data_IF_960186661926
#
_entry.id   IF_960186661926
#
_cell.length_a   1.000
_cell.length_b   1.000
_cell.length_c   1.000
_cell.angle_alpha   90.00
_cell.angle_beta   90.00
_cell.angle_gamma   90.00
#
_symmetry.space_group_name_H-M   'P 1'
#
loop_
_entity.id
_entity.type
_entity.pdbx_description
1 polymer ?
#
# COMPACT_ATOMS: atom_id res chain seq x y z
N UNK A 1 -7.93 -19.57 -18.33
CA UNK A 1 -8.13 -18.86 -16.91
C UNK A 1 -8.14 -20.10 -16.18
N UNK A 2 -7.07 -20.46 -15.08
CA UNK A 2 -7.37 -20.98 -13.97
C UNK A 2 -6.35 -20.23 -12.90
N UNK A 3 -6.84 -19.51 -11.94
CA UNK A 3 -6.48 -19.43 -10.88
C UNK A 3 -6.08 -20.52 -9.76
N UNK A 4 -4.87 -20.60 -9.75
CA UNK A 4 -4.21 -21.46 -8.31
C UNK A 4 -4.47 -20.78 -7.39
N UNK A 5 -5.53 -21.17 -6.42
CA UNK A 5 -5.51 -21.14 -5.15
C UNK A 5 -4.16 -21.65 -4.31
N UNK A 6 -3.25 -21.31 -4.16
CA UNK A 6 -2.05 -21.59 -3.21
C UNK A 6 -2.76 -20.97 -1.64
N UNK A 7 -3.25 -22.30 -0.94
CA UNK A 7 -3.70 -22.71 0.06
C UNK A 7 -2.11 -22.78 1.42
N UNK A 8 -1.74 -21.72 1.81
CA UNK A 8 -1.10 -21.26 2.87
C UNK A 8 -1.50 -22.18 4.06
N UNK A 9 -1.15 -23.59 3.94
CA UNK A 9 -1.75 -23.77 5.60
C UNK A 9 -1.10 -23.62 6.55
N UNK A 10 -1.31 -22.76 7.14
CA UNK A 10 -0.60 -22.33 8.12
C UNK A 10 -0.86 -22.74 9.67
N UNK A 11 -0.07 -24.00 10.00
CA UNK A 11 -0.51 -24.54 10.85
C UNK A 11 0.28 -24.12 12.37
N UNK A 12 -0.63 -23.48 12.78
CA UNK A 12 0.27 -23.18 14.44
C UNK A 12 0.20 -24.77 15.27
N UNK A 13 1.15 -25.43 15.16
CA UNK A 13 1.68 -26.32 16.22
C UNK A 13 2.09 -25.48 17.49
N UNK A 14 1.42 -25.29 18.33
CA UNK A 14 1.66 -24.45 20.05
C UNK A 14 2.01 -25.68 20.58
N UNK A 15 3.63 -26.64 20.18
CA UNK A 15 4.16 -27.60 20.86
C UNK A 15 5.15 -27.02 21.89
N UNK A 16 5.28 -26.87 23.21
CA UNK A 16 6.13 -26.60 24.08
C UNK A 16 6.95 -27.44 23.93
N UNK A 17 8.43 -26.68 23.26
CA UNK A 17 9.64 -26.94 22.84
C UNK A 17 10.28 -27.08 23.92
N UNK A 18 10.64 -28.37 24.50
CA UNK A 18 11.83 -28.36 24.84
C UNK A 18 13.48 -27.90 24.29
N UNK A 19 13.99 -27.40 24.47
CA UNK A 19 15.62 -27.04 24.07
C UNK A 19 16.21 -27.75 23.26
N UNK A 20 15.79 -28.13 22.57
CA UNK A 20 16.70 -29.53 21.45
C UNK A 20 16.29 -29.07 19.80
N UNK A 21 17.52 -29.03 19.27
CA UNK A 21 17.50 -28.38 18.01
C UNK A 21 18.14 -29.60 17.64
N UNK A 22 16.97 -30.21 16.55
CA UNK A 22 17.35 -31.13 15.50
C UNK A 22 18.73 -31.10 14.39
N UNK A 23 19.52 -32.47 14.06
CA UNK A 23 20.29 -32.10 13.09
C UNK A 23 20.04 -33.84 12.58
N UNK A 24 20.48 -33.77 10.82
CA UNK A 24 20.17 -35.18 10.27
C UNK A 24 22.26 -34.97 9.95
N UNK A 25 22.55 -36.19 10.83
CA UNK A 25 23.70 -36.98 10.48
C UNK A 25 23.68 -38.65 10.34
N UNK A 26 24.22 -38.78 9.42
CA UNK A 26 24.05 -39.98 8.80
C UNK A 26 22.91 -40.60 8.60
N UNK A 27 21.99 -40.03 7.96
CA UNK A 27 20.25 -40.49 7.87
C UNK A 27 20.01 -40.80 9.11
N UNK A 28 20.46 -40.10 10.43
CA UNK A 28 19.60 -40.86 11.58
C UNK A 28 19.18 -38.56 11.97
N UNK A 29 18.63 -38.48 12.90
CA UNK A 29 17.95 -37.55 13.59
C UNK A 29 18.78 -37.52 14.87
N UNK A 30 19.64 -36.52 15.07
CA UNK A 30 20.66 -36.25 16.17
C UNK A 30 19.46 -34.76 17.21
N UNK A 31 19.22 -34.71 18.43
CA UNK A 31 18.91 -33.39 19.62
C UNK A 31 20.09 -32.96 19.49
N UNK A 32 20.40 -31.87 19.70
CA UNK A 32 21.32 -31.18 20.61
C UNK A 32 21.06 -30.22 21.27
N UNK A 33 21.67 -30.39 23.01
CA UNK A 33 21.14 -29.59 24.07
C UNK A 33 22.31 -29.19 24.63
N UNK A 34 22.64 -28.00 24.81
CA UNK A 34 23.89 -27.18 24.82
C UNK A 34 25.34 -28.12 24.30
N UNK A 35 26.20 -29.10 25.58
CA UNK A 35 27.03 -29.61 24.65
C UNK A 35 26.70 -31.03 24.48
N UNK A 36 25.39 -31.69 25.02
CA UNK A 36 25.36 -33.00 24.83
C UNK A 36 24.24 -33.46 23.87
N UNK A 37 24.61 -34.54 23.20
CA UNK A 37 23.93 -35.10 21.32
C UNK A 37 22.73 -36.65 22.15
N UNK A 38 21.55 -36.09 21.82
CA UNK A 38 20.87 -37.07 21.92
C UNK A 38 20.61 -37.82 20.96
N UNK A 39 19.96 -39.29 20.53
CA UNK A 39 19.21 -39.63 19.39
C UNK A 39 18.13 -40.71 19.92
N UNK A 40 17.25 -40.22 19.99
CA UNK A 40 15.79 -40.83 20.64
C UNK A 40 15.27 -40.47 21.71
N UNK A 41 15.86 -39.77 22.54
CA UNK A 41 15.65 -39.40 23.82
C UNK A 41 16.96 -39.72 24.80
N UNK A 42 17.65 -40.71 24.47
CA UNK A 42 18.89 -41.00 24.87
C UNK A 42 20.45 -40.19 24.83
N UNK A 43 21.00 -39.80 25.56
CA UNK A 43 22.40 -39.44 25.52
C UNK A 43 23.34 -40.26 24.73
N UNK A 44 23.79 -40.02 23.63
CA UNK A 44 24.65 -40.32 22.62
C UNK A 44 26.15 -39.88 23.08
N UNK A 45 26.52 -39.18 23.65
CA UNK A 45 27.66 -38.28 24.14
C UNK A 45 28.79 -38.76 24.44
N UNK A 46 28.67 -39.85 25.14
CA UNK A 46 29.97 -40.80 25.36
C UNK A 46 30.16 -41.95 24.53
N UNK A 47 29.34 -42.35 23.28
CA UNK A 47 29.09 -43.64 22.40
C UNK A 47 29.43 -42.93 21.31
N UNK A 48 29.19 -41.37 21.20
CA UNK A 48 29.48 -41.41 19.73
C UNK A 48 31.42 -40.59 19.78
N UNK A 49 31.94 -40.38 18.31
CA UNK A 49 33.62 -40.05 18.61
C UNK A 49 33.06 -38.50 18.77
N UNK A 50 34.06 -37.94 19.62
CA UNK A 50 34.65 -36.90 19.50
C UNK A 50 34.49 -35.97 17.99
N UNK A 51 34.72 -36.42 16.85
CA UNK A 51 34.50 -36.03 15.23
C UNK A 51 33.42 -35.81 15.33
N UNK A 52 32.28 -36.89 15.49
CA UNK A 52 31.05 -37.14 15.18
C UNK A 52 30.02 -36.21 15.99
N UNK A 53 30.58 -35.77 17.19
CA UNK A 53 29.86 -34.91 17.79
C UNK A 53 29.89 -33.37 17.40
N UNK A 54 31.21 -32.97 16.93
CA UNK A 54 31.99 -31.96 16.57
C UNK A 54 31.56 -31.57 15.12
N UNK A 55 31.14 -33.01 14.53
CA UNK A 55 30.44 -32.01 12.74
C UNK A 55 28.77 -31.84 13.17
N UNK A 56 28.35 -32.93 14.20
CA UNK A 56 26.74 -32.37 14.34
C UNK A 56 26.65 -31.02 14.78
N UNK A 57 27.52 -30.83 15.92
CA UNK A 57 27.70 -29.72 16.48
C UNK A 57 27.95 -27.79 15.72
N UNK A 58 28.94 -28.46 14.40
CA UNK A 58 28.74 -27.69 13.58
C UNK A 58 27.95 -27.28 12.56
N UNK A 59 27.56 -28.29 11.92
CA UNK A 59 25.64 -28.64 10.72
C UNK A 59 24.83 -27.73 11.61
N UNK A 60 24.81 -27.73 13.45
CA UNK A 60 23.61 -26.86 14.04
C UNK A 60 24.02 -25.91 13.85
N UNK A 61 25.25 -25.61 14.07
CA UNK A 61 25.65 -24.07 14.00
C UNK A 61 25.42 -23.42 12.38
N UNK A 62 25.92 -24.02 11.55
CA UNK A 62 25.19 -23.92 10.59
C UNK A 62 23.79 -23.80 9.95
N UNK A 63 22.93 -24.38 10.30
CA UNK A 63 21.53 -24.10 10.32
C UNK A 63 20.99 -22.86 11.11
N UNK A 64 21.91 -22.79 12.15
CA UNK A 64 21.26 -21.39 12.99
C UNK A 64 21.44 -20.39 12.12
N UNK A 65 22.58 -20.51 11.91
CA UNK A 65 23.27 -19.20 11.40
C UNK A 65 22.57 -19.16 10.18
N UNK A 66 22.22 -20.12 9.16
CA UNK A 66 20.87 -19.78 7.77
C UNK A 66 19.60 -19.49 8.50
N UNK A 67 18.96 -20.19 9.03
CA UNK A 67 17.93 -19.65 9.90
C UNK A 67 17.65 -18.01 10.33
N UNK A 68 18.90 -17.69 11.20
CA UNK A 68 18.62 -16.29 11.82
C UNK A 68 19.01 -15.39 10.15
N UNK A 69 19.69 -15.88 9.32
CA UNK A 69 19.80 -15.10 7.96
C UNK A 69 18.68 -15.00 7.80
N UNK A 70 17.74 -15.95 6.57
CA UNK A 70 16.64 -16.19 6.50
C UNK A 70 15.46 -15.59 7.05
N UNK A 71 15.70 -15.09 8.95
CA UNK A 71 15.15 -14.64 9.36
C UNK A 71 14.84 -13.17 9.34
N UNK A 72 16.19 -12.55 9.25
CA UNK A 72 16.95 -11.31 8.40
C UNK A 72 16.12 -11.11 7.10
N UNK A 73 16.45 -11.66 6.46
CA UNK A 73 15.73 -11.43 4.90
C UNK A 73 14.58 -11.34 4.76
N UNK A 74 13.78 -11.94 5.10
CA UNK A 74 12.33 -12.16 5.47
C UNK A 74 11.80 -10.63 6.09
N UNK A 75 12.36 -10.34 7.62
CA UNK A 75 12.10 -9.31 7.90
C UNK A 75 12.57 -7.80 7.42
N UNK A 76 13.51 -7.50 6.36
CA UNK A 76 14.09 -6.78 5.65
C UNK A 76 12.97 -6.87 4.75
N UNK A 77 12.75 -7.63 3.88
CA UNK A 77 12.08 -8.19 2.34
C UNK A 77 10.20 -7.36 3.12
N UNK A 78 9.96 -8.03 3.81
CA UNK A 78 8.83 -7.47 5.29
C UNK A 78 8.67 -6.29 5.04
N UNK A 79 10.04 -5.40 5.86
CA UNK A 79 10.03 -3.76 5.86
C UNK A 79 9.43 -3.16 4.63
N UNK A 80 10.89 -3.49 3.60
CA UNK A 80 10.56 -2.92 2.37
C UNK A 80 9.42 -2.63 1.70
N UNK A 81 8.62 -4.21 1.45
CA UNK A 81 7.36 -4.33 0.95
C UNK A 81 6.80 -3.10 2.23
N UNK A 82 6.14 -3.05 2.85
CA UNK A 82 5.66 -2.01 3.67
C UNK A 82 5.56 -0.87 3.07
N UNK A 83 7.05 -0.17 3.29
CA UNK A 83 7.08 1.17 2.51
C UNK A 83 7.00 1.35 1.77
N UNK A 84 7.37 0.32 0.41
CA UNK A 84 6.90 0.46 -1.20
C UNK A 84 5.62 0.47 -1.25
N UNK A 85 4.67 -0.39 -0.12
CA UNK A 85 3.40 0.31 -0.27
C UNK A 85 2.82 1.32 0.60
N UNK A 86 3.42 2.32 1.30
CA UNK A 86 3.08 3.25 1.65
C UNK A 86 3.22 4.79 0.64
N UNK A 87 4.45 4.30 0.23
CA UNK A 87 4.68 5.26 -0.81
C UNK A 87 3.37 5.31 -1.92
N UNK A 88 3.56 4.08 -2.70
CA UNK A 88 2.15 4.25 -3.27
C UNK A 88 0.87 4.96 -3.13
N UNK A 89 0.72 4.63 -1.55
CA UNK A 89 -0.79 4.83 -1.00
C UNK A 89 -0.65 6.42 -0.70
N UNK A 90 0.61 6.90 -0.68
CA UNK A 90 0.94 8.75 -0.79
C UNK A 90 0.89 9.19 -2.34
N UNK A 91 1.31 8.63 -3.05
CA UNK A 91 1.49 8.80 -4.78
C UNK A 91 0.05 9.02 -5.10
N UNK A 92 -1.08 7.69 -5.07
CA UNK A 92 -2.13 7.42 -5.20
C UNK A 92 -2.79 8.61 -4.50
N UNK A 93 -2.32 9.20 -3.40
CA UNK A 93 -3.36 10.44 -2.84
C UNK A 93 -3.19 11.72 -3.24
N UNK A 94 -1.62 11.64 -4.04
CA UNK A 94 -1.21 13.42 -4.65
C UNK A 94 -1.67 13.11 -5.74
N UNK A 95 -1.80 12.08 -6.62
CA UNK A 95 -2.35 12.04 -7.85
C UNK A 95 -4.15 12.62 -7.96
N UNK A 96 -4.51 11.60 -7.05
CA UNK A 96 -5.85 12.19 -6.54
C UNK A 96 -6.20 13.41 -6.06
N UNK A 97 -5.81 14.10 -5.23
CA UNK A 97 -5.38 15.58 -4.76
C UNK A 97 -5.25 16.62 -6.66
N UNK A 98 -4.12 16.41 -7.01
CA UNK A 98 -4.06 16.88 -8.54
C UNK A 98 -5.28 16.90 -9.33
N UNK A 99 -5.55 15.44 -9.61
CA UNK A 99 -6.52 15.59 -10.31
C UNK A 99 -8.17 16.36 -9.84
N UNK A 100 -8.37 16.28 -8.87
CA UNK A 100 -9.51 16.83 -8.18
C UNK A 100 -9.36 18.36 -8.26
N UNK A 101 -7.80 19.26 -7.95
CA UNK A 101 -7.83 20.40 -8.24
C UNK A 101 -7.68 20.83 -9.72
N UNK A 102 -7.23 19.87 -10.61
CA UNK A 102 -7.50 20.39 -11.68
C UNK A 102 -8.77 20.30 -12.43
N UNK A 103 -9.73 19.67 -11.97
CA UNK A 103 -11.22 19.13 -12.42
C UNK A 103 -11.72 20.53 -11.62
N UNK A 104 -11.34 20.68 -10.38
CA UNK A 104 -11.91 22.25 -9.79
C UNK A 104 -11.73 23.24 -10.77
N UNK A 105 -10.08 23.50 -11.09
CA UNK A 105 -10.08 24.76 -12.00
C UNK A 105 -10.75 24.80 -13.30
N UNK A 106 -10.83 23.54 -14.10
CA UNK A 106 -11.45 23.34 -15.48
C UNK A 106 -13.14 24.00 -15.23
N UNK A 107 -13.49 23.40 -13.75
CA UNK A 107 -15.07 24.23 -13.49
C UNK A 107 -15.45 25.30 -13.36
N UNK A 108 -14.29 26.03 -12.73
CA UNK A 108 -14.46 27.43 -12.53
C UNK A 108 -14.24 28.19 -13.91
N UNK A 109 -13.17 27.66 -14.88
CA UNK A 109 -12.48 28.06 -16.40
C UNK A 109 -14.14 27.87 -17.29
N UNK A 110 -14.61 27.11 -17.23
CA UNK A 110 -15.93 26.62 -17.54
C UNK A 110 -17.36 27.42 -17.57
N UNK A 111 -17.25 27.84 -16.04
CA UNK A 111 -18.17 29.01 -15.68
C UNK A 111 -18.35 30.22 -15.62
N UNK A 112 -17.09 30.75 -15.88
CA UNK A 112 -16.45 31.91 -16.87
C UNK A 112 -16.45 31.99 -17.90
N UNK A 113 -16.15 31.11 -18.73
CA UNK A 113 -16.12 31.29 -19.96
C UNK A 113 -18.29 31.26 -20.38
N UNK A 114 -18.55 30.59 -19.91
CA UNK A 114 -19.97 30.19 -19.57
C UNK A 114 -20.84 31.73 -19.39
N UNK A 115 -20.31 32.57 -18.76
CA UNK A 115 -21.07 33.99 -18.29
C UNK A 115 -20.62 34.39 -19.27
N UNK A 116 -19.32 34.52 -19.87
CA UNK A 116 -18.68 35.70 -20.56
C UNK A 116 -19.71 35.60 -21.91
N UNK A 117 -19.42 34.51 -22.27
CA UNK A 117 -19.96 34.33 -23.40
C UNK A 117 -21.62 34.44 -23.90
N UNK A 118 -22.30 34.21 -22.62
CA UNK A 118 -24.16 34.84 -22.15
C UNK A 118 -23.92 36.15 -22.30
N UNK A 119 -22.69 36.69 -21.61
CA UNK A 119 -22.68 38.31 -21.97
C UNK A 119 -22.73 38.91 -22.92
N UNK A 120 -21.37 38.98 -23.67
CA UNK A 120 -21.14 39.10 -25.01
C UNK A 120 -22.76 38.47 -25.99
N UNK A 121 -22.94 37.71 -25.94
CA UNK A 121 -24.65 38.00 -26.59
C UNK A 121 -25.45 38.96 -26.42
N UNK A 122 -25.52 39.06 -25.10
CA UNK A 122 -26.75 40.31 -24.16
C UNK A 122 -26.22 41.61 -24.79
N UNK A 123 -24.80 41.92 -25.01
CA UNK A 123 -24.56 43.43 -25.46
C UNK A 123 -24.96 43.17 -26.81
N UNK A 124 -24.84 42.51 -27.22
CA UNK A 124 -25.08 42.01 -28.84
C UNK A 124 -26.22 42.29 -29.08
N UNK A 125 -27.43 42.09 -27.87
CA UNK A 125 -28.49 42.54 -28.16
C UNK A 125 -28.98 43.51 -28.08
N UNK A 126 -28.14 44.00 -26.73
CA UNK A 126 -28.79 45.35 -26.21
C UNK A 126 -28.17 46.67 -27.28
N UNK A 127 -26.64 46.52 -27.77
CA UNK A 127 -26.13 47.19 -29.44
C UNK A 127 -27.32 47.23 -30.18
N UNK A 128 -28.05 46.50 -30.52
CA UNK A 128 -29.44 45.85 -31.80
C UNK A 128 -30.68 46.86 -30.92
N UNK A 129 -30.88 47.46 -29.93
CA UNK A 129 -32.43 47.38 -29.28
C UNK A 129 -33.20 46.57 -29.30
N UNK A 130 -32.68 45.44 -29.10
CA UNK A 130 -33.29 43.87 -29.77
C UNK A 130 -33.97 43.30 -28.31
N UNK A 131 -33.95 44.11 -27.15
CA UNK A 131 -34.15 43.72 -25.82
C UNK A 131 -34.94 44.88 -25.50
N UNK A 132 -36.07 44.44 -25.05
CA UNK A 132 -37.08 45.02 -24.19
C UNK A 132 -37.16 44.45 -22.54
N UNK A 133 -37.83 45.50 -21.55
CA UNK A 133 -37.72 45.85 -20.11
C UNK A 133 -37.84 44.07 -19.75
N UNK A 134 -39.21 43.45 -20.18
CA UNK A 134 -38.95 41.96 -19.67
C UNK A 134 -37.95 41.16 -20.36
N UNK A 135 -37.12 41.42 -21.34
CA UNK A 135 -36.23 40.85 -21.98
C UNK A 135 -34.67 40.86 -21.01
N UNK A 136 -34.87 42.44 -20.35
CA UNK A 136 -33.69 42.47 -19.33
C UNK A 136 -34.08 42.16 -18.30
N UNK A 137 -35.16 41.43 -17.88
CA UNK A 137 -35.43 40.90 -16.49
C UNK A 137 -34.87 39.62 -16.48
N UNK A 138 -35.05 38.97 -17.64
CA UNK A 138 -35.13 37.17 -17.90
C UNK A 138 -33.29 37.23 -17.83
N UNK A 139 -32.95 38.30 -18.64
CA UNK A 139 -31.11 38.07 -18.98
C UNK A 139 -30.19 38.34 -17.18
N UNK A 140 -30.89 39.50 -16.29
CA UNK A 140 -30.62 39.70 -15.55
C UNK A 140 -29.93 38.47 -14.28
N UNK A 141 -32.01 37.47 -14.31
CA UNK A 141 -32.26 36.46 -13.92
C UNK A 141 -30.72 35.50 -14.16
N UNK A 142 -30.86 34.96 -15.48
CA UNK A 142 -29.71 34.81 -15.73
C UNK A 142 -28.11 34.74 -15.58
N UNK A 143 -28.10 35.65 -15.29
CA UNK A 143 -26.50 36.49 -15.03
C UNK A 143 -26.39 36.06 -13.41
N UNK A 144 -27.49 35.82 -12.60
CA UNK A 144 -27.25 35.69 -11.31
C UNK A 144 -27.21 34.36 -10.69
N UNK A 145 -27.68 33.40 -11.55
CA UNK A 145 -27.78 32.23 -11.88
C UNK A 145 -26.18 31.92 -12.18
N UNK A 146 -25.55 32.22 -13.35
CA UNK A 146 -24.09 32.23 -13.71
C UNK A 146 -23.44 32.85 -12.85
N UNK A 147 -23.17 33.84 -11.64
CA UNK A 147 -22.52 34.20 -11.17
C UNK A 147 -22.51 33.65 -9.92
N UNK A 148 -23.65 32.82 -9.68
CA UNK A 148 -23.82 32.31 -8.22
C UNK A 148 -23.21 30.63 -8.59
N UNK A 149 -22.85 30.22 -10.08
CA UNK A 149 -22.27 29.04 -10.48
C UNK A 149 -20.84 29.34 -10.31
N UNK A 150 -19.96 30.79 -10.68
CA UNK A 150 -18.93 30.92 -10.74
C UNK A 150 -18.27 30.73 -9.35
N UNK A 151 -19.20 31.69 -8.25
CA UNK A 151 -19.09 31.32 -6.50
C UNK A 151 -19.23 30.28 -6.17
N UNK A 152 -19.39 29.25 -6.26
CA UNK A 152 -19.72 28.07 -6.02
C UNK A 152 -18.39 27.03 -6.98
N UNK A 153 -17.96 27.74 -7.60
CA UNK A 153 -17.51 26.58 -8.46
C UNK A 153 -15.52 27.16 -7.74
N UNK A 154 -15.62 29.17 -7.42
CA UNK A 154 -14.25 29.30 -7.06
C UNK A 154 -14.17 28.63 -5.33
N UNK A 155 -15.56 28.98 -4.28
CA UNK A 155 -15.81 28.30 -3.18
C UNK A 155 -14.86 26.67 -3.12
N UNK A 156 -15.16 25.92 -4.31
CA UNK A 156 -15.00 24.63 -4.50
C UNK A 156 -13.44 24.71 -4.85
N UNK A 157 -12.73 25.49 -5.63
CA UNK A 157 -11.53 25.77 -5.41
C UNK A 157 -10.75 25.85 -4.19
N UNK A 158 -11.34 27.02 -3.53
CA UNK A 158 -10.49 27.48 -2.35
C UNK A 158 -10.74 26.34 -1.18
N UNK A 159 -11.24 25.19 -1.50
CA UNK A 159 -11.16 24.16 -0.61
C UNK A 159 -10.21 23.15 -0.53
N UNK A 160 -8.96 23.77 -1.84
CA UNK A 160 -8.09 22.58 -2.16
C UNK A 160 -6.68 23.58 -1.86
#
# INVERSE_FOLDING_TARGET
MKTIKVIVFLIFITVNFSFAQEVIYNNEIYNVKGKTVYKNGEDMSEILSPEAQNEIKTRLKHIEKQAKQTRKNEKALKKAEKEKKQSEKELKKKEKAEKKLKDAKKSLSKAENKYASEYKKFEKLKNKGKLSPDDHEKWEKKFEKLRSNIEKAEKRLKRF
#
